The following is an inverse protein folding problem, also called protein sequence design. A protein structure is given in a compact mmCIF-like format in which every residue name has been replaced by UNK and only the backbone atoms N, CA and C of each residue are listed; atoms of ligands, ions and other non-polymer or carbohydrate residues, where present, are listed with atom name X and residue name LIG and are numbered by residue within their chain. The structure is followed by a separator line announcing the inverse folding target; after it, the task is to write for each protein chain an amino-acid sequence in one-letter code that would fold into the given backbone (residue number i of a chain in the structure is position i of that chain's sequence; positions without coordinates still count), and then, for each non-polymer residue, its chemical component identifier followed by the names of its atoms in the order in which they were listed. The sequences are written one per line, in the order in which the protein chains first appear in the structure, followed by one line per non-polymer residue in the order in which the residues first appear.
data_IF_313834664679
#
_entry.id   IF_313834664679
#
_cell.length_a   1.000
_cell.length_b   1.000
_cell.length_c   1.000
_cell.angle_alpha   90.00
_cell.angle_beta   90.00
_cell.angle_gamma   90.00
#
_symmetry.space_group_name_H-M   'P 1'
#
loop_
_entity.id
_entity.type
_entity.pdbx_description
1 polymer ?
#
# COMPACT_ATOMS: atom_id res chain seq x y z
N UNK A 1 -6.94 -11.37 3.30
CA UNK A 1 -6.51 -11.00 4.69
C UNK A 1 -5.00 -11.25 5.15
N UNK A 2 -4.08 -12.07 4.20
CA UNK A 2 -2.64 -12.49 4.77
C UNK A 2 -1.61 -11.36 4.72
N UNK A 3 -1.40 -10.66 3.85
CA UNK A 3 -0.75 -9.45 3.58
C UNK A 3 -0.47 -8.52 4.82
N UNK A 4 -1.72 -7.94 4.89
CA UNK A 4 -1.66 -6.60 6.44
C UNK A 4 -1.55 -7.44 7.68
N UNK A 5 -1.72 -8.63 7.74
CA UNK A 5 -1.47 -9.56 8.93
C UNK A 5 0.07 -9.69 8.98
N UNK A 6 0.89 -10.00 7.96
CA UNK A 6 2.39 -10.48 7.66
C UNK A 6 2.61 -9.23 8.26
N UNK A 7 2.64 -8.24 7.68
CA UNK A 7 3.07 -6.60 7.42
C UNK A 7 2.99 -6.21 9.22
N UNK A 8 1.56 -6.74 9.49
CA UNK A 8 1.68 -5.94 11.17
C UNK A 8 2.88 -7.31 12.23
N UNK A 9 2.66 -8.51 12.21
CA UNK A 9 3.82 -8.69 12.83
C UNK A 9 5.07 -8.88 12.26
N UNK A 10 5.49 -8.41 11.38
CA UNK A 10 6.98 -7.96 10.29
C UNK A 10 7.12 -6.43 11.35
N UNK A 11 5.95 -5.81 12.05
CA UNK A 11 6.61 -4.25 12.37
C UNK A 11 6.20 -4.91 13.86
N UNK A 12 5.72 -5.52 14.60
CA UNK A 12 5.55 -5.75 15.86
C UNK A 12 7.48 -6.36 16.09
N UNK A 13 7.32 -7.56 15.40
CA UNK A 13 8.56 -7.98 15.85
C UNK A 13 9.93 -6.91 15.19
N UNK A 14 9.52 -5.98 14.65
CA UNK A 14 11.03 -5.08 14.42
C UNK A 14 10.99 -3.86 15.89
N UNK A 15 9.67 -3.74 16.11
CA UNK A 15 9.62 -2.81 17.17
C UNK A 15 9.98 -3.68 18.75
N UNK A 16 9.84 -5.14 18.49
CA UNK A 16 10.24 -5.65 20.01
C UNK A 16 12.30 -5.54 19.89
N UNK A 17 12.57 -5.52 18.72
CA UNK A 17 13.94 -5.89 18.66
C UNK A 17 14.72 -4.35 18.90
N UNK A 18 13.52 -3.47 18.93
CA UNK A 18 14.73 -2.15 19.32
C UNK A 18 14.62 -1.93 20.24
N UNK A 19 14.08 -2.30 21.39
CA UNK A 19 13.76 -1.83 23.11
C UNK A 19 14.79 -2.98 24.07
N UNK A 20 16.37 -2.46 23.41
CA UNK A 20 17.03 -2.99 24.98
C UNK A 20 17.41 -1.34 25.59
N UNK A 21 16.89 -1.62 26.74
CA UNK A 21 17.00 -0.01 27.90
C UNK A 21 18.50 -0.19 28.42
N UNK A 22 19.54 0.19 27.91
CA UNK A 22 20.71 0.25 28.73
C UNK A 22 20.93 1.61 29.89
N UNK A 23 20.80 0.34 31.38
CA UNK A 23 21.20 1.38 32.51
C UNK A 23 22.56 1.61 32.42
N UNK A 24 22.79 2.84 32.78
CA UNK A 24 24.47 3.01 32.82
C UNK A 24 24.50 3.13 34.62
N UNK A 25 25.29 2.02 35.08
CA UNK A 25 25.71 2.21 36.73
C UNK A 25 26.33 3.40 37.03
N UNK A 26 25.26 4.40 37.42
CA UNK A 26 25.90 5.29 38.15
C UNK A 26 27.79 5.14 38.92
N UNK A 27 28.77 5.80 38.85
CA UNK A 27 29.61 5.43 39.46
C UNK A 27 29.70 5.85 40.88
N UNK A 28 30.30 5.08 41.81
CA UNK A 28 30.23 5.24 43.08
C UNK A 28 31.35 6.50 43.24
N UNK A 29 30.30 7.87 44.28
CA UNK A 29 30.99 8.80 44.80
C UNK A 29 32.21 8.05 45.76
N UNK A 30 33.49 8.39 45.43
CA UNK A 30 34.63 7.86 46.44
C UNK A 30 34.59 8.51 48.32
N UNK A 31 33.95 7.61 48.79
CA UNK A 31 34.39 8.34 50.84
C UNK A 31 35.46 8.77 51.25
N UNK A 32 35.32 9.84 51.78
CA UNK A 32 36.71 10.02 52.15
C UNK A 32 37.37 9.28 53.36
N UNK A 33 38.87 9.07 52.50
CA UNK A 33 39.70 8.21 53.31
C UNK A 33 40.07 8.84 54.56
N UNK A 34 40.14 7.36 55.94
CA UNK A 34 40.98 8.13 57.11
C UNK A 34 42.07 7.12 56.80
N UNK A 35 43.64 7.56 57.19
CA UNK A 35 44.52 6.42 57.33
C UNK A 35 45.14 6.72 58.21
N UNK A 36 45.76 5.50 59.33
CA UNK A 36 46.66 4.34 58.67
C UNK A 36 46.43 3.28 59.55
N UNK A 37 46.57 2.06 59.86
CA UNK A 37 47.31 1.05 60.58
C UNK A 37 48.01 0.27 59.58
N UNK A 38 49.80 -0.21 60.17
CA UNK A 38 50.55 -1.57 59.46
C UNK A 38 50.75 -2.34 60.03
N UNK A 39 51.74 -3.44 59.94
CA UNK A 39 51.40 -4.15 58.78
C UNK A 39 51.13 -5.99 58.65
N UNK A 40 49.98 -6.49 58.34
CA UNK A 40 50.30 -8.06 58.40
C UNK A 40 50.24 -8.96 56.87
N UNK A 41 51.29 -8.94 55.95
CA UNK A 41 51.37 -10.19 54.72
C UNK A 41 51.85 -11.41 55.48
N UNK A 42 51.30 -13.28 54.78
CA UNK A 42 50.39 -12.79 53.46
C UNK A 42 49.61 -13.66 53.65
N UNK A 43 49.00 -13.43 52.70
CA UNK A 43 47.31 -14.82 52.32
C UNK A 43 47.40 -14.37 50.88
N UNK A 44 48.10 -15.19 49.93
CA UNK A 44 47.70 -14.93 48.82
C UNK A 44 45.97 -15.46 48.90
N UNK A 45 45.44 -14.77 49.00
CA UNK A 45 43.49 -14.94 48.17
C UNK A 45 43.58 -14.24 46.90
N UNK A 46 43.59 -14.77 46.00
CA UNK A 46 43.90 -15.01 44.45
C UNK A 46 41.90 -14.29 44.19
N UNK A 47 42.49 -12.87 43.64
CA UNK A 47 41.26 -12.36 43.29
C UNK A 47 40.37 -13.25 42.46
N UNK A 48 39.36 -13.60 41.80
CA UNK A 48 38.77 -13.33 40.73
C UNK A 48 39.33 -12.59 39.61
N UNK A 49 40.27 -13.46 38.64
CA UNK A 49 40.46 -12.47 37.89
C UNK A 49 39.37 -12.11 36.63
N UNK A 50 39.46 -10.13 36.97
CA UNK A 50 38.85 -9.71 36.26
C UNK A 50 38.75 -10.56 34.60
N UNK A 51 37.31 -10.61 34.48
CA UNK A 51 37.08 -10.95 33.38
C UNK A 51 37.24 -9.51 32.24
N UNK A 52 38.73 -10.04 31.62
CA UNK A 52 39.34 -8.94 31.15
C UNK A 52 38.44 -9.09 29.72
N UNK A 53 37.41 -8.60 29.22
CA UNK A 53 36.95 -8.27 27.97
C UNK A 53 37.39 -8.00 26.97
N UNK A 54 37.79 -8.87 26.12
CA UNK A 54 39.01 -8.76 25.37
C UNK A 54 38.49 -7.61 24.51
N UNK A 55 39.38 -6.93 24.20
CA UNK A 55 38.32 -5.39 23.45
C UNK A 55 38.26 -5.94 21.90
N UNK A 56 39.05 -6.87 21.06
CA UNK A 56 39.06 -7.69 20.20
C UNK A 56 37.38 -8.20 19.99
N UNK A 57 37.08 -9.10 21.46
CA UNK A 57 35.52 -9.86 21.19
C UNK A 57 34.53 -8.99 21.13
N UNK A 58 35.15 -7.66 21.40
CA UNK A 58 33.47 -6.90 21.77
C UNK A 58 33.40 -6.14 20.22
N UNK A 59 34.77 -6.20 19.68
CA UNK A 59 35.07 -5.49 18.10
C UNK A 59 34.58 -6.23 17.57
N UNK A 60 34.34 -7.67 17.31
CA UNK A 60 33.91 -8.30 16.87
C UNK A 60 32.85 -8.84 16.90
N UNK A 61 31.91 -8.89 18.40
CA UNK A 61 30.63 -8.39 18.25
C UNK A 61 29.85 -7.65 17.84
N UNK A 62 30.60 -6.65 17.65
CA UNK A 62 29.47 -5.12 17.21
C UNK A 62 29.70 -5.54 15.38
N UNK A 63 30.58 -5.49 14.82
CA UNK A 63 31.31 -6.07 13.42
C UNK A 63 30.48 -6.83 12.75
N UNK A 64 30.00 -8.34 13.72
CA UNK A 64 29.47 -9.21 13.41
C UNK A 64 27.78 -8.42 13.27
N UNK A 65 27.05 -8.00 14.25
CA UNK A 65 26.08 -7.42 14.65
C UNK A 65 26.09 -6.36 13.47
N UNK A 66 26.71 -5.20 12.65
CA UNK A 66 26.94 -4.33 11.65
C UNK A 66 26.54 -4.74 10.35
N UNK A 67 27.17 -6.08 10.26
CA UNK A 67 26.98 -7.36 9.30
C UNK A 67 25.38 -7.61 8.90
N UNK A 68 25.25 -8.20 10.29
CA UNK A 68 23.78 -8.39 10.31
C UNK A 68 22.69 -8.03 10.08
N UNK A 69 22.92 -6.28 10.55
CA UNK A 69 21.85 -5.08 10.35
C UNK A 69 22.37 -4.71 8.88
N UNK A 70 23.19 -4.68 8.00
CA UNK A 70 23.49 -4.47 6.82
C UNK A 70 22.85 -5.73 6.14
N UNK A 71 22.81 -7.06 6.08
CA UNK A 71 21.88 -8.26 5.65
C UNK A 71 20.72 -7.95 5.75
N UNK A 72 20.16 -7.69 6.76
CA UNK A 72 18.58 -7.66 7.13
C UNK A 72 18.44 -5.90 6.45
N UNK A 73 18.75 -5.07 6.57
CA UNK A 73 18.44 -4.30 5.16
C UNK A 73 18.58 -4.53 3.95
N UNK A 74 19.32 -5.20 3.68
CA UNK A 74 19.55 -5.91 1.86
C UNK A 74 18.27 -6.28 1.68
N UNK A 75 17.96 -7.33 3.16
CA UNK A 75 16.99 -8.29 1.88
C UNK A 75 15.68 -7.64 2.38
N UNK A 76 15.79 -6.50 3.14
CA UNK A 76 14.47 -5.29 2.88
C UNK A 76 14.23 -5.24 1.66
N UNK A 77 15.35 -4.56 1.24
CA UNK A 77 15.31 -3.80 0.39
C UNK A 77 14.64 -4.56 -1.24
N UNK A 78 15.41 -5.91 -1.36
CA UNK A 78 15.32 -6.95 -2.33
C UNK A 78 13.52 -6.88 -1.89
N UNK A 79 13.24 -7.64 -0.87
CA UNK A 79 11.76 -7.61 -0.71
C UNK A 79 10.84 -6.63 -1.31
N UNK A 80 11.21 -5.37 -0.66
CA UNK A 80 10.62 -3.98 -1.60
C UNK A 80 10.74 -4.31 -3.03
N UNK A 81 11.93 -4.50 -3.56
CA UNK A 81 11.76 -4.54 -4.94
C UNK A 81 11.05 -5.54 -5.45
N UNK A 82 11.13 -7.09 -4.85
CA UNK A 82 9.90 -7.83 -5.40
C UNK A 82 8.49 -7.43 -5.41
N UNK A 83 8.24 -6.89 -4.16
CA UNK A 83 6.61 -6.27 -3.99
C UNK A 83 6.21 -5.25 -4.89
N UNK A 84 7.24 -4.34 -5.47
CA UNK A 84 7.16 -3.09 -6.43
C UNK A 84 6.95 -3.74 -7.29
N UNK A 85 8.40 -4.88 -8.57
CA UNK A 85 7.47 -5.48 -9.53
C UNK A 85 6.41 -5.90 -9.15
N UNK A 86 6.12 -6.70 -8.33
CA UNK A 86 4.65 -7.62 -8.32
C UNK A 86 4.00 -6.79 -8.97
N UNK A 87 3.38 -5.41 -7.79
CA UNK A 87 2.74 -4.83 -8.35
C UNK A 87 2.86 -3.97 -9.86
N UNK A 88 4.10 -3.64 -10.14
CA UNK A 88 3.84 -3.06 -11.03
C UNK A 88 3.73 -3.95 -12.21
N UNK A 89 4.41 -5.23 -11.97
CA UNK A 89 3.54 -6.64 -13.34
C UNK A 89 2.04 -6.63 -13.16
N UNK A 90 1.54 -6.76 -11.90
CA UNK A 90 -0.01 -6.81 -11.74
C UNK A 90 -0.90 -5.42 -12.57
N UNK A 91 -0.21 -4.31 -12.31
CA UNK A 91 -0.51 -2.99 -12.57
C UNK A 91 -0.29 -2.97 -14.32
N UNK A 92 0.87 -3.68 -14.96
CA UNK A 92 1.11 -3.86 -16.23
C UNK A 92 0.63 -4.92 -16.98
N UNK A 93 0.49 -5.98 -16.25
CA UNK A 93 -0.82 -7.09 -16.74
C UNK A 93 -1.81 -6.96 -16.87
N UNK A 94 -2.79 -5.33 -15.76
CA UNK A 94 -3.78 -5.21 -16.06
C UNK A 94 -3.79 -4.06 -17.15
N UNK A 95 -4.24 -4.07 -18.51
CA UNK A 95 -3.91 -3.80 -19.91
C UNK A 95 -3.68 -2.41 -19.92
N UNK A 96 -2.70 -2.03 -19.25
CA UNK A 96 -2.01 -0.15 -19.73
C UNK A 96 -1.38 -0.22 -20.21
N UNK A 97 -0.09 -1.36 -20.83
CA UNK A 97 0.86 -1.66 -21.97
C UNK A 97 0.85 -0.79 -22.85
N UNK A 98 -0.16 0.37 -23.35
CA UNK A 98 0.56 0.80 -24.60
C UNK A 98 0.90 2.28 -24.43
N UNK A 99 0.94 2.94 -22.95
CA UNK A 99 1.12 4.28 -22.38
C UNK A 99 3.05 4.64 -22.49
N UNK A 100 3.06 3.81 -22.23
CA UNK A 100 4.73 4.68 -22.52
C UNK A 100 5.79 4.26 -23.90
N UNK A 101 4.99 3.71 -24.63
CA UNK A 101 5.12 3.80 -25.87
C UNK A 101 4.60 5.22 -26.72
N UNK A 102 3.82 5.55 -26.10
CA UNK A 102 2.90 7.18 -26.96
C UNK A 102 3.56 8.29 -25.65
N UNK A 103 3.98 8.29 -24.87
CA UNK A 103 4.66 9.64 -24.44
C UNK A 103 5.84 9.78 -25.18
N UNK A 104 6.76 8.71 -25.74
CA UNK A 104 8.12 9.38 -26.83
C UNK A 104 7.21 9.13 -28.32
N UNK A 105 6.17 8.73 -28.74
CA UNK A 105 5.15 9.13 -29.89
C UNK A 105 5.38 10.46 -29.97
N UNK A 106 4.33 11.14 -29.32
CA UNK A 106 4.00 12.13 -29.41
C UNK A 106 4.32 13.43 -29.78
N UNK A 107 5.41 13.16 -29.63
CA UNK A 107 6.37 14.37 -30.14
C UNK A 107 6.60 14.43 -31.81
N UNK A 108 6.32 13.13 -32.46
CA UNK A 108 5.67 12.51 -34.07
C UNK A 108 4.12 12.64 -34.26
N UNK A 109 3.69 13.04 -34.81
CA UNK A 109 1.99 13.29 -35.12
C UNK A 109 1.73 12.37 -35.29
N UNK A 110 0.90 11.42 -34.29
CA UNK A 110 0.36 10.35 -35.27
C UNK A 110 -1.50 10.58 -34.75
N UNK A 111 -2.08 10.37 -35.71
CA UNK A 111 -3.42 10.68 -35.48
C UNK A 111 -3.97 9.47 -34.16
N UNK A 112 -4.49 10.05 -33.22
CA UNK A 112 -4.79 9.26 -32.15
C UNK A 112 -6.07 7.94 -32.51
N UNK A 113 -5.55 6.85 -32.53
CA UNK A 113 -6.74 5.91 -33.64
C UNK A 113 -7.45 6.22 -32.78
N UNK A 114 -8.36 5.72 -33.15
CA UNK A 114 -10.05 5.63 -32.31
C UNK A 114 -10.12 4.24 -32.28
N UNK A 115 -10.91 3.73 -31.21
CA UNK A 115 -10.54 2.28 -30.44
C UNK A 115 -11.67 1.89 -31.46
N UNK A 116 -11.16 0.42 -31.49
CA UNK A 116 -12.45 -0.48 -32.50
C UNK A 116 -13.54 -0.35 -31.09
N UNK A 117 -14.67 -0.93 -31.84
CA UNK A 117 -16.40 -0.29 -31.33
C UNK A 117 -16.51 -1.37 -30.20
N UNK A 118 -15.87 -2.83 -30.44
CA UNK A 118 -15.69 -4.06 -30.00
C UNK A 118 -15.15 -4.17 -28.65
N UNK A 119 -13.85 -3.66 -28.50
CA UNK A 119 -12.36 -3.23 -27.57
C UNK A 119 -12.96 -2.60 -26.85
N UNK A 120 -13.92 -1.39 -26.65
CA UNK A 120 -14.80 -0.66 -25.91
C UNK A 120 -15.67 -1.13 -25.15
N UNK A 121 -16.44 -2.13 -25.69
CA UNK A 121 -17.49 -2.69 -25.10
C UNK A 121 -16.84 -3.73 -24.18
N UNK A 122 -16.04 -4.46 -24.54
CA UNK A 122 -15.46 -5.30 -23.84
C UNK A 122 -14.42 -5.13 -22.63
N UNK A 123 -13.61 -4.06 -22.83
CA UNK A 123 -13.61 -3.13 -21.51
C UNK A 123 -14.39 -2.99 -20.16
N UNK A 124 -15.32 -2.13 -21.20
CA UNK A 124 -16.44 -1.72 -20.29
C UNK A 124 -17.12 -2.82 -19.26
N UNK A 125 -17.59 -4.08 -20.30
CA UNK A 125 -18.58 -5.07 -19.62
C UNK A 125 -17.10 -5.39 -18.49
N UNK A 126 -16.37 -5.64 -18.79
CA UNK A 126 -14.19 -6.28 -17.57
C UNK A 126 -14.90 -5.40 -16.44
N UNK A 127 -14.95 -4.60 -16.81
CA UNK A 127 -14.47 -3.45 -15.33
C UNK A 127 -15.71 -3.35 -14.60
N UNK A 128 -17.35 -3.04 -15.48
CA UNK A 128 -18.36 -3.53 -14.57
C UNK A 128 -18.54 -4.45 -13.59
N UNK A 129 -18.28 -5.93 -13.87
CA UNK A 129 -18.18 -7.44 -13.75
C UNK A 129 -17.63 -6.81 -12.12
N UNK A 130 -15.77 -6.93 -12.65
CA UNK A 130 -14.90 -6.32 -11.46
C UNK A 130 -15.79 -4.84 -10.44
N UNK A 131 -16.56 -4.37 -10.89
CA UNK A 131 -16.86 -3.48 -9.83
C UNK A 131 -18.30 -4.27 -9.34
N UNK A 132 -18.72 -4.88 -9.74
CA UNK A 132 -19.88 -5.77 -8.97
C UNK A 132 -19.32 -6.97 -8.01
N UNK A 133 -18.01 -7.54 -8.17
CA UNK A 133 -17.49 -8.26 -7.35
C UNK A 133 -17.18 -7.67 -6.11
N UNK A 134 -16.33 -6.26 -6.68
CA UNK A 134 -15.64 -5.39 -5.69
C UNK A 134 -16.93 -5.05 -4.41
N UNK A 135 -18.20 -4.32 -4.96
CA UNK A 135 -19.29 -4.33 -4.09
C UNK A 135 -19.82 -5.23 -2.94
N UNK A 136 -19.29 -6.45 -3.22
CA UNK A 136 -19.64 -7.85 -2.36
C UNK A 136 -18.69 -8.06 -1.34
N UNK A 137 -17.53 -7.62 -1.91
CA UNK A 137 -16.07 -7.91 -1.19
C UNK A 137 -16.00 -7.23 0.13
N UNK A 138 -16.39 -5.66 0.08
CA UNK A 138 -16.26 -4.58 1.03
C UNK A 138 -17.50 -4.86 2.22
N UNK A 139 -16.38 -5.29 3.20
CA UNK A 139 -17.59 -5.16 4.43
C UNK A 139 -18.11 -4.24 4.82
N UNK A 140 -17.77 -2.84 4.72
CA UNK A 140 -18.06 -1.50 4.92
C UNK A 140 -18.83 -1.03 3.55
N UNK A 141 -20.51 -1.08 3.85
CA UNK A 141 -20.92 0.48 2.72
C UNK A 141 -20.44 0.77 1.78
N UNK A 142 -20.21 2.14 2.88
CA UNK A 142 -18.98 3.09 2.40
C UNK A 142 -18.06 2.86 1.47
N UNK A 143 -17.17 1.84 2.01
CA UNK A 143 -16.10 1.39 0.95
C UNK A 143 -16.50 0.28 -0.51
N UNK A 144 -17.85 -0.13 0.24
CA UNK A 144 -18.47 -0.86 -1.37
C UNK A 144 -19.05 0.17 -2.30
N UNK A 145 -19.93 1.36 -1.84
CA UNK A 145 -20.21 2.13 -2.64
C UNK A 145 -18.92 3.08 -3.45
N UNK A 146 -17.81 3.47 -2.72
CA UNK A 146 -16.65 3.72 -3.50
C UNK A 146 -16.39 3.06 -4.56
N UNK A 147 -15.84 1.72 -3.76
CA UNK A 147 -15.14 0.69 -5.12
C UNK A 147 -16.19 0.50 -6.08
N UNK A 148 -17.77 0.46 -6.02
CA UNK A 148 -18.49 0.68 -7.23
C UNK A 148 -18.14 1.94 -7.98
N UNK A 149 -18.02 3.06 -8.04
CA UNK A 149 -17.86 4.20 -8.33
C UNK A 149 -16.52 3.75 -9.28
N UNK A 150 -15.20 3.35 -8.37
CA UNK A 150 -13.59 3.31 -9.04
C UNK A 150 -13.96 2.34 -9.89
N UNK A 151 -14.82 1.09 -9.67
CA UNK A 151 -14.76 0.14 -11.04
C UNK A 151 -15.43 1.25 -12.25
N UNK A 152 -16.43 1.63 -11.62
CA UNK A 152 -16.58 2.01 -12.93
C UNK A 152 -15.87 2.88 -14.07
N UNK A 153 -15.21 3.65 -13.25
CA UNK A 153 -14.23 5.41 -13.46
C UNK A 153 -13.31 4.14 -14.46
N UNK A 154 -12.51 3.18 -13.90
CA UNK A 154 -11.77 1.97 -14.40
C UNK A 154 -12.27 1.33 -15.71
N UNK A 155 -13.24 1.05 -15.50
CA UNK A 155 -14.16 0.74 -17.25
C UNK A 155 -14.20 1.65 -17.99
N UNK A 156 -14.03 2.75 -17.72
CA UNK A 156 -14.36 3.68 -18.79
C UNK A 156 -12.67 4.24 -19.38
N UNK A 157 -12.19 4.21 -18.39
CA UNK A 157 -10.42 4.51 -18.79
C UNK A 157 -9.96 3.18 -19.64
N UNK A 158 -10.22 2.47 -19.22
CA UNK A 158 -10.15 0.84 -20.33
C UNK A 158 -10.57 1.29 -21.48
N UNK A 159 -11.68 1.74 -21.66
CA UNK A 159 -12.03 1.72 -23.29
C UNK A 159 -11.37 2.65 -24.63
N UNK A 160 -9.82 2.71 -23.72
CA UNK A 160 -8.63 3.76 -24.83
C UNK A 160 -9.24 4.72 -25.48
N UNK A 161 -10.43 5.31 -24.80
CA UNK A 161 -11.07 6.67 -24.96
C UNK A 161 -10.02 7.70 -24.59
N UNK A 162 -9.97 8.99 -25.61
CA UNK A 162 -9.21 9.88 -24.77
C UNK A 162 -9.90 11.09 -23.92
N UNK A 163 -9.43 11.28 -22.49
CA UNK A 163 -9.85 12.33 -22.06
C UNK A 163 -9.71 13.72 -22.39
N UNK A 164 -10.81 14.66 -22.48
CA UNK A 164 -10.47 15.87 -23.00
C UNK A 164 -9.80 17.19 -21.22
N UNK A 165 -8.70 17.67 -21.99
CA UNK A 165 -7.60 18.40 -20.80
C UNK A 165 -7.94 18.86 -19.74
N UNK A 166 -9.52 19.16 -19.66
CA UNK A 166 -10.25 19.89 -18.80
C UNK A 166 -11.19 18.56 -18.14
N UNK A 167 -11.28 18.09 -18.69
CA UNK A 167 -13.01 16.86 -18.09
C UNK A 167 -12.04 16.19 -16.93
N UNK A 168 -13.02 15.85 -15.88
CA UNK A 168 -12.69 15.52 -14.47
C UNK A 168 -13.03 13.53 -14.75
N UNK A 169 -11.96 12.82 -13.95
CA UNK A 169 -12.55 11.45 -14.49
C UNK A 169 -13.78 11.23 -14.02
N UNK A 170 -14.82 11.99 -13.09
CA UNK A 170 -16.31 11.37 -13.35
C UNK A 170 -16.78 11.81 -14.23
N UNK A 171 -16.75 13.16 -14.90
CA UNK A 171 -17.49 13.89 -16.11
C UNK A 171 -16.94 12.95 -17.46
N UNK A 172 -15.51 11.94 -17.36
CA UNK A 172 -15.39 11.25 -18.24
C UNK A 172 -15.89 9.78 -18.30
N UNK A 173 -15.80 9.27 -17.20
CA UNK A 173 -16.77 8.44 -16.78
C UNK A 173 -18.55 8.14 -17.67
N UNK A 174 -19.09 9.31 -16.84
CA UNK A 174 -20.42 9.41 -17.37
C UNK A 174 -20.72 9.42 -18.93
N UNK A 175 -19.50 10.25 -19.67
CA UNK A 175 -19.91 10.16 -20.78
C UNK A 175 -19.19 8.87 -21.92
N UNK A 176 -18.17 8.07 -20.97
CA UNK A 176 -17.71 7.12 -21.74
C UNK A 176 -18.93 6.10 -21.41
N UNK A 177 -19.61 6.02 -20.30
CA UNK A 177 -21.04 4.55 -20.06
C UNK A 177 -22.01 5.03 -20.53
N UNK A 178 -22.28 6.57 -20.78
CA UNK A 178 -23.96 6.66 -20.90
C UNK A 178 -23.69 6.67 -22.75
N UNK A 179 -22.72 6.64 -23.09
CA UNK A 179 -22.85 6.64 -25.06
C UNK A 179 -24.08 5.27 -25.12
N UNK A 180 -23.94 4.08 -24.70
CA UNK A 180 -25.47 3.28 -24.46
C UNK A 180 -26.45 4.11 -23.81
N UNK A 181 -27.77 5.05 -24.30
CA UNK A 181 -28.82 5.31 -23.87
C UNK A 181 -29.29 4.60 -23.06
N UNK A 182 -30.13 4.86 -21.98
CA UNK A 182 -31.18 4.50 -21.02
C UNK A 182 -30.73 4.38 -19.64
N UNK A 183 -29.70 4.13 -19.52
CA UNK A 183 -28.80 4.54 -18.09
C UNK A 183 -28.16 5.81 -17.88
N UNK A 184 -28.18 6.74 -18.29
CA UNK A 184 -28.35 8.13 -17.39
C UNK A 184 -28.57 8.30 -15.83
N UNK A 185 -29.82 7.81 -15.70
CA UNK A 185 -30.16 8.21 -14.25
C UNK A 185 -29.71 7.28 -13.64
N UNK A 186 -29.30 5.91 -13.66
CA UNK A 186 -28.56 4.90 -13.05
C UNK A 186 -27.42 5.59 -12.66
N UNK A 187 -26.12 5.82 -13.67
CA UNK A 187 -25.00 6.19 -13.76
C UNK A 187 -24.92 7.43 -12.94
N UNK A 188 -25.75 8.38 -13.04
CA UNK A 188 -25.88 9.57 -12.19
C UNK A 188 -26.29 9.20 -10.87
N UNK A 189 -27.15 8.86 -10.15
CA UNK A 189 -27.44 8.08 -9.39
C UNK A 189 -26.09 7.45 -8.27
N UNK A 190 -25.84 6.52 -9.05
CA UNK A 190 -24.31 5.72 -8.03
C UNK A 190 -23.23 7.28 -8.27
N UNK A 191 -23.13 8.02 -9.27
CA UNK A 191 -22.32 8.76 -8.53
C UNK A 191 -22.30 10.04 -7.62
N UNK A 192 -23.84 10.22 -7.55
CA UNK A 192 -24.48 11.15 -6.41
C UNK A 192 -24.21 10.29 -4.80
N UNK A 193 -24.62 9.09 -4.83
CA UNK A 193 -24.02 8.10 -3.78
C UNK A 193 -22.74 8.17 -3.72
N UNK A 194 -21.67 8.01 -4.45
CA UNK A 194 -20.31 8.19 -4.35
C UNK A 194 -19.89 9.43 -3.45
N UNK A 195 -20.01 10.98 -4.23
CA UNK A 195 -20.05 12.13 -3.79
C UNK A 195 -20.33 12.65 -2.34
N UNK A 196 -21.63 11.87 -1.80
CA UNK A 196 -22.27 12.11 -0.91
C UNK A 196 -21.22 11.32 0.09
N UNK A 197 -20.48 9.76 0.15
CA UNK A 197 -19.98 9.22 0.95
C UNK A 197 -18.44 9.59 0.78
N UNK A 198 -17.92 10.16 -0.18
CA UNK A 198 -16.53 10.44 0.29
C UNK A 198 -16.30 11.81 0.42
N UNK A 199 -17.70 12.97 0.13
CA UNK A 199 -17.05 14.26 0.34
C UNK A 199 -18.06 14.97 1.10
N UNK A 200 -19.05 14.30 1.34
CA UNK A 200 -20.74 14.79 2.47
C UNK A 200 -20.48 14.47 3.71
N UNK A 201 -19.38 13.82 4.19
CA UNK A 201 -19.23 13.22 5.73
C UNK A 201 -20.35 12.40 6.32
N UNK A 202 -20.53 11.40 5.21
CA UNK A 202 -21.96 10.67 5.08
C UNK A 202 -21.60 9.21 5.28
N UNK A 203 -22.32 8.23 6.43
CA UNK A 203 -21.59 7.04 6.06
C UNK A 203 -22.65 6.38 5.63
N UNK A 204 -22.44 4.94 4.45
CA UNK A 204 -22.85 4.98 3.71
C UNK A 204 -24.10 3.44 4.18
N UNK A 205 -25.20 3.38 3.84
CA UNK A 205 -25.94 2.19 4.63
C UNK A 205 -26.30 1.26 4.05
N UNK A 206 -26.95 -0.34 4.26
CA UNK A 206 -27.19 -1.29 3.71
C UNK A 206 -27.85 -1.33 2.28
N UNK A 207 -29.11 -0.55 2.49
CA UNK A 207 -29.90 0.15 1.13
C UNK A 207 -29.07 0.40 0.24
N UNK A 208 -28.30 1.72 0.60
CA UNK A 208 -27.51 2.35 -0.29
C UNK A 208 -26.02 1.64 -0.91
N UNK A 209 -25.84 0.38 0.10
CA UNK A 209 -24.75 -0.20 -1.13
C UNK A 209 -25.63 -1.27 -2.08
N UNK A 210 -27.04 -1.51 -2.04
CA UNK A 210 -28.05 -2.19 -2.51
C UNK A 210 -28.49 -1.35 -3.72
N UNK A 211 -28.64 -0.33 -3.87
CA UNK A 211 -29.40 0.93 -4.66
C UNK A 211 -28.17 1.05 -5.46
N UNK A 212 -26.63 1.19 -5.17
CA UNK A 212 -25.73 1.43 -6.12
C UNK A 212 -25.31 0.06 -6.65
N UNK A 213 -25.18 -1.48 -6.37
CA UNK A 213 -25.68 -2.74 -6.65
C UNK A 213 -26.25 -2.61 -8.08
N UNK A 214 -27.64 -1.98 -7.47
CA UNK A 214 -28.58 -2.43 -8.29
C UNK A 214 -28.31 -0.96 -10.11
N UNK A 215 -27.76 -0.19 -9.56
CA UNK A 215 -27.64 0.90 -10.87
C UNK A 215 -26.13 -0.01 -11.18
N UNK A 216 -25.17 -0.62 -10.70
CA UNK A 216 -24.29 -1.24 -11.89
C UNK A 216 -24.89 -2.55 -12.33
N UNK A 217 -26.15 -3.03 -11.92
CA UNK A 217 -26.64 -4.27 -12.91
C UNK A 217 -27.40 -3.60 -14.26
N UNK A 218 -27.97 -2.58 -13.77
CA UNK A 218 -29.09 -1.90 -14.90
C UNK A 218 -28.08 -1.16 -16.13
N UNK A 219 -26.91 -0.78 -15.95
CA UNK A 219 -25.31 -0.41 -16.40
C UNK A 219 -25.00 -1.43 -16.92
N UNK A 220 -24.45 -2.94 -16.32
CA UNK A 220 -24.38 -4.42 -16.83
C UNK A 220 -25.11 -4.41 -18.20
N UNK A 221 -26.79 -4.30 -17.68
CA UNK A 221 -27.61 -5.09 -19.11
C UNK A 221 -27.79 -4.67 -20.05
N UNK A 222 -27.47 -3.43 -20.05
CA UNK A 222 -27.63 -2.81 -21.28
C UNK A 222 -26.08 -2.50 -22.30
N UNK A 223 -25.14 -2.92 -21.24
CA UNK A 223 -23.58 -3.26 -22.09
C UNK A 223 -23.26 -4.59 -22.25
N UNK A 224 -24.33 -5.15 -22.13
CA UNK A 224 -24.60 -6.89 -22.48
C UNK A 224 -24.04 -7.15 -24.14
#
# INVERSE_FOLDING_TARGET
MSAVAVLFVIVMIAAAIQGAPTFRPSEPVPSPSVRPIPPTMPGQTGFPEDIEIDPASSTVLQVSAAILMLLVAAGLIVLLVIIARALLRAWRDRPTRRREGAEVAAEVGDVAAVPEPQVVVDAIRRGIAGALQAIDERAAPTDAVIAAWVGLEESAADAGVARAPSETPAEFALRIITRRSGIEAEASELLTLFERVRFGAHEATEPERNAARSALRRIEEVWR
#
